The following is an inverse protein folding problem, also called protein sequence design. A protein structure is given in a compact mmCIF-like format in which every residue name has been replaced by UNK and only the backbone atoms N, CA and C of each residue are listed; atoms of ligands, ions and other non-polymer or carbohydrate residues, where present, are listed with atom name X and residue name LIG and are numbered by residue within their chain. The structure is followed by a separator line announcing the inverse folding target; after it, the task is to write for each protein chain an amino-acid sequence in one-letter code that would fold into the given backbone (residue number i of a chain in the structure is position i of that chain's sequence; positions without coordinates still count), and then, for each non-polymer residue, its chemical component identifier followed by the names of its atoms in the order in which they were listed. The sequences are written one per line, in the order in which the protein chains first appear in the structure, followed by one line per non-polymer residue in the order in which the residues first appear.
data_IF_679416095843
#
_entry.id   IF_679416095843
#
_cell.length_a   1.000
_cell.length_b   1.000
_cell.length_c   1.000
_cell.angle_alpha   90.00
_cell.angle_beta   90.00
_cell.angle_gamma   90.00
#
_symmetry.space_group_name_H-M   'P 1'
#
loop_
_entity.id
_entity.type
_entity.pdbx_description
1 polymer ?
#
# COMPACT_ATOMS: atom_id res chain seq x y z
N UNK A 1 10.65 29.26 -2.92
CA UNK A 1 9.37 27.37 -3.23
C UNK A 1 10.54 26.84 -3.02
N UNK A 2 10.17 26.15 -2.21
CA UNK A 2 11.14 24.82 -1.89
C UNK A 2 10.89 24.08 -2.95
N UNK A 3 11.79 23.41 -3.49
CA UNK A 3 11.65 22.37 -5.13
C UNK A 3 12.15 20.92 -3.87
N UNK A 4 11.67 20.26 -4.17
CA UNK A 4 11.58 18.41 -4.05
C UNK A 4 11.68 18.24 -5.33
N UNK A 5 12.68 16.61 -5.51
CA UNK A 5 12.84 16.26 -6.29
C UNK A 5 12.51 14.90 -5.99
N UNK A 6 11.59 14.38 -6.95
CA UNK A 6 11.30 12.93 -6.78
C UNK A 6 12.15 11.89 -7.63
N UNK A 7 12.71 10.71 -7.12
CA UNK A 7 13.79 9.87 -8.31
C UNK A 7 13.02 8.35 -8.04
N UNK A 8 12.59 8.01 -9.31
CA UNK A 8 11.66 6.46 -9.01
C UNK A 8 12.02 6.10 -10.60
N UNK A 9 11.45 4.58 -10.53
CA UNK A 9 11.98 3.58 -11.75
C UNK A 9 11.02 4.19 -13.32
N UNK A 10 9.54 4.24 -12.81
CA UNK A 10 8.48 4.65 -14.04
C UNK A 10 8.28 5.44 -14.45
N UNK A 11 8.00 5.98 -15.27
CA UNK A 11 7.09 7.42 -15.70
C UNK A 11 5.78 6.87 -16.03
N UNK A 12 5.11 5.69 -15.07
CA UNK A 12 3.64 5.79 -15.13
C UNK A 12 3.46 4.83 -14.14
N UNK A 13 2.14 4.88 -13.95
CA UNK A 13 1.49 3.74 -12.67
C UNK A 13 2.04 2.09 -12.90
N UNK A 14 2.34 1.34 -12.23
CA UNK A 14 2.31 0.32 -11.83
C UNK A 14 1.79 -0.33 -10.75
N UNK A 15 1.61 0.64 -9.64
CA UNK A 15 0.68 -0.29 -8.58
C UNK A 15 0.95 1.05 -7.57
N UNK A 16 0.69 0.50 -6.15
CA UNK A 16 0.48 1.81 -5.09
C UNK A 16 1.68 2.71 -4.88
N UNK A 17 2.19 2.28 -4.97
CA UNK A 17 3.96 3.60 -4.90
C UNK A 17 3.85 4.23 -6.11
N UNK A 18 3.44 4.62 -7.19
CA UNK A 18 3.48 5.81 -8.41
C UNK A 18 2.07 6.14 -7.65
N UNK A 19 0.88 5.54 -7.46
CA UNK A 19 -0.39 5.88 -7.11
C UNK A 19 0.23 7.26 -5.95
N UNK A 20 1.07 6.58 -4.99
CA UNK A 20 0.94 7.63 -3.60
C UNK A 20 2.24 8.67 -4.00
N UNK A 21 3.14 8.33 -5.00
CA UNK A 21 3.86 9.52 -5.45
C UNK A 21 3.25 10.50 -6.33
N UNK A 22 2.31 10.36 -7.17
CA UNK A 22 1.31 10.88 -8.01
C UNK A 22 0.29 12.07 -6.64
N UNK A 23 -0.37 11.44 -5.87
CA UNK A 23 -1.41 12.02 -4.62
C UNK A 23 -0.19 12.78 -3.95
N UNK A 24 1.12 12.49 -3.53
CA UNK A 24 1.98 12.93 -2.58
C UNK A 24 2.59 14.40 -3.53
N UNK A 25 2.81 14.26 -4.74
CA UNK A 25 3.10 15.52 -5.61
C UNK A 25 2.33 16.56 -5.76
N UNK A 26 0.56 15.93 -5.80
CA UNK A 26 -0.38 16.84 -6.15
C UNK A 26 -0.10 17.63 -4.29
N UNK A 27 -0.26 17.28 -3.71
CA UNK A 27 -0.73 17.68 -2.18
C UNK A 27 0.27 18.64 -1.97
N UNK A 28 1.70 18.21 -1.90
CA UNK A 28 2.78 19.22 -1.95
C UNK A 28 2.62 20.44 -3.11
N UNK A 29 2.30 20.28 -4.21
CA UNK A 29 2.44 21.31 -5.10
C UNK A 29 0.90 22.30 -4.62
N UNK A 30 -0.22 21.89 -3.98
CA UNK A 30 -1.27 22.75 -3.55
C UNK A 30 -0.86 23.17 -2.48
N UNK A 31 0.27 22.70 -1.90
CA UNK A 31 0.64 23.23 -0.72
C UNK A 31 1.66 24.44 -1.23
N UNK A 32 2.19 24.66 -2.15
CA UNK A 32 3.24 25.81 -2.32
C UNK A 32 4.60 25.22 -2.54
N UNK A 33 4.67 23.63 -2.80
CA UNK A 33 5.72 23.17 -2.77
C UNK A 33 5.84 23.14 -4.56
N UNK A 34 7.49 22.91 -4.75
CA UNK A 34 7.79 22.61 -6.30
C UNK A 34 8.03 20.60 -6.07
N UNK A 35 7.85 20.64 -7.44
CA UNK A 35 7.47 19.01 -7.30
C UNK A 35 8.31 18.40 -8.43
N UNK A 36 9.44 18.01 -8.92
CA UNK A 36 9.80 17.32 -10.10
C UNK A 36 10.25 15.75 -10.01
N UNK A 37 9.86 15.50 -10.80
CA UNK A 37 10.32 14.50 -11.33
C UNK A 37 11.74 13.21 -12.36
N UNK A 38 11.83 12.90 -11.58
CA UNK A 38 13.44 11.56 -13.00
C UNK A 38 12.91 10.31 -12.84
N UNK A 39 13.18 9.53 -14.10
CA UNK A 39 12.48 8.16 -13.80
C UNK A 39 14.09 7.97 -14.61
N UNK A 40 13.98 6.67 -14.25
CA UNK A 40 14.99 5.39 -14.94
C UNK A 40 15.11 4.67 -15.70
N UNK A 41 13.03 4.02 -16.22
CA UNK A 41 12.62 3.21 -17.01
C UNK A 41 11.61 3.69 -17.06
N UNK A 42 11.27 3.98 -18.80
CA UNK A 42 9.72 3.87 -19.52
C UNK A 42 8.98 2.72 -19.41
N UNK A 43 7.56 3.15 -18.67
CA UNK A 43 6.95 2.16 -18.33
C UNK A 43 5.67 2.65 -17.58
N UNK A 44 4.47 1.91 -17.47
CA UNK A 44 3.21 2.05 -16.36
C UNK A 44 2.55 2.48 -17.30
N UNK A 45 0.77 2.79 -16.46
CA UNK A 45 -0.35 3.07 -17.23
C UNK A 45 -0.31 4.42 -16.88
N UNK A 46 -1.33 4.72 -17.42
CA UNK A 46 -2.01 6.93 -17.37
C UNK A 46 -0.72 7.52 -17.25
N UNK A 47 0.36 7.28 -18.35
CA UNK A 47 0.92 7.99 -18.28
C UNK A 47 1.18 10.20 -18.19
N UNK A 48 0.32 10.55 -19.06
CA UNK A 48 0.10 11.38 -18.93
C UNK A 48 -0.72 12.12 -17.48
N UNK A 49 -1.86 11.52 -17.37
CA UNK A 49 -1.98 11.70 -16.14
C UNK A 49 -1.24 11.96 -14.61
N UNK A 50 -0.18 10.85 -14.46
CA UNK A 50 0.38 10.89 -13.69
C UNK A 50 1.84 11.62 -13.76
N UNK A 51 2.11 12.04 -14.99
CA UNK A 51 3.04 13.09 -15.02
C UNK A 51 2.31 14.75 -14.82
N UNK A 52 1.31 14.48 -14.94
CA UNK A 52 0.50 16.06 -14.51
C UNK A 52 0.44 16.27 -13.34
N UNK A 53 0.72 15.55 -11.94
CA UNK A 53 1.37 15.46 -10.64
C UNK A 53 2.24 16.12 -10.16
N UNK A 54 3.05 16.79 -11.40
CA UNK A 54 4.32 17.09 -11.13
C UNK A 54 4.23 18.46 -12.13
N UNK A 55 5.63 19.09 -11.50
CA UNK A 55 6.02 20.21 -12.83
C UNK A 55 6.84 20.69 -13.52
N UNK A 56 7.37 19.28 -13.26
CA UNK A 56 8.25 18.43 -14.43
C UNK A 56 8.88 17.60 -14.24
N UNK A 57 8.69 16.01 -15.76
CA UNK A 57 9.29 15.01 -15.62
C UNK A 57 9.85 14.51 -16.83
N UNK A 58 11.26 13.71 -16.49
CA UNK A 58 12.58 13.90 -17.07
C UNK A 58 12.86 12.57 -17.21
N UNK A 59 13.85 12.14 -17.48
CA UNK A 59 14.52 10.73 -17.59
C UNK A 59 15.58 11.12 -16.59
N UNK A 60 16.17 10.31 -15.93
CA UNK A 60 17.35 10.37 -15.13
C UNK A 60 18.79 10.22 -15.88
N UNK A 61 19.36 12.00 -15.82
CA UNK A 61 20.60 11.94 -16.00
C UNK A 61 21.19 12.23 -15.06
N UNK A 62 22.80 11.96 -15.13
CA UNK A 62 23.69 12.67 -13.14
C UNK A 62 23.69 14.08 -13.51
N UNK A 63 23.35 15.13 -14.88
CA UNK A 63 23.72 16.65 -15.17
C UNK A 63 22.57 17.32 -15.13
N UNK A 64 21.27 16.24 -14.75
CA UNK A 64 20.32 17.29 -14.55
C UNK A 64 20.31 18.23 -13.06
N UNK A 65 19.97 19.19 -13.82
CA UNK A 65 20.24 20.95 -12.87
C UNK A 65 19.26 20.41 -11.23
N UNK A 66 17.81 19.42 -11.50
CA UNK A 66 17.27 19.35 -10.33
C UNK A 66 17.66 18.82 -8.97
N UNK A 67 19.00 17.83 -9.61
CA UNK A 67 19.63 16.65 -8.60
C UNK A 67 20.48 18.39 -7.78
N UNK A 68 21.00 19.22 -8.54
CA UNK A 68 21.87 20.39 -7.94
C UNK A 68 20.99 21.57 -6.87
N UNK A 69 19.69 21.84 -7.72
CA UNK A 69 18.61 22.78 -6.77
C UNK A 69 17.72 22.35 -5.91
N UNK A 70 17.40 21.56 -6.25
CA UNK A 70 16.30 20.48 -5.04
C UNK A 70 17.01 21.05 -3.43
N UNK A 71 15.63 21.40 -2.80
CA UNK A 71 16.15 21.27 -1.41
C UNK A 71 15.97 19.82 -0.40
N UNK A 72 15.02 18.93 -1.34
CA UNK A 72 14.83 17.71 -0.82
C UNK A 72 14.78 16.76 -1.89
N UNK A 73 15.50 15.69 -2.03
CA UNK A 73 15.82 14.32 -2.99
C UNK A 73 14.85 12.84 -2.38
N UNK A 74 13.87 12.51 -2.84
CA UNK A 74 13.24 11.61 -2.03
C UNK A 74 13.41 10.26 -3.38
N UNK A 75 14.48 9.40 -2.75
CA UNK A 75 14.36 8.37 -3.99
C UNK A 75 13.12 7.06 -3.55
N UNK A 76 12.35 7.53 -4.30
CA UNK A 76 11.35 6.30 -4.46
C UNK A 76 11.29 4.95 -5.29
N UNK A 77 11.08 3.43 -4.65
CA UNK A 77 11.64 2.62 -4.98
C UNK A 77 13.20 2.99 -5.07
N UNK A 78 13.93 1.03 -5.43
CA UNK A 78 15.62 0.85 -5.52
C UNK A 78 15.52 0.87 -7.47
N UNK A 79 16.49 1.84 -7.31
CA UNK A 79 17.18 2.44 -8.76
C UNK A 79 18.57 1.88 -8.56
N UNK A 80 19.47 2.03 -9.78
CA UNK A 80 20.76 0.93 -9.91
C UNK A 80 21.49 1.80 -8.91
N UNK A 81 22.62 1.52 -8.07
CA UNK A 81 23.07 2.12 -7.32
C UNK A 81 24.36 2.79 -7.84
N UNK A 82 24.75 2.46 -9.30
CA UNK A 82 25.47 3.79 -9.42
C UNK A 82 25.07 4.38 -9.98
N UNK A 83 23.94 5.10 -9.63
CA UNK A 83 23.29 6.56 -9.40
C UNK A 83 23.02 7.01 -8.23
N UNK A 84 23.56 6.53 -7.06
CA UNK A 84 23.56 7.19 -5.86
C UNK A 84 24.72 7.71 -5.78
N UNK A 85 25.74 8.05 -6.18
CA UNK A 85 26.91 8.78 -6.24
C UNK A 85 26.85 10.43 -6.85
N UNK A 86 25.79 10.51 -7.69
CA UNK A 86 24.81 11.80 -8.23
C UNK A 86 24.00 12.36 -7.28
N UNK A 87 24.02 11.77 -6.03
CA UNK A 87 22.86 12.45 -5.31
C UNK A 87 23.43 13.02 -4.15
N UNK A 88 22.69 14.39 -3.81
CA UNK A 88 23.31 15.55 -2.96
C UNK A 88 23.37 15.28 -1.74
N UNK A 89 24.87 14.95 -0.97
CA UNK A 89 24.64 14.65 0.36
C UNK A 89 24.20 15.38 1.61
N UNK A 90 23.49 14.96 2.42
CA UNK A 90 22.92 15.63 3.53
C UNK A 90 21.31 15.88 2.59
N UNK A 91 20.56 15.68 1.74
CA UNK A 91 19.20 16.62 0.98
C UNK A 91 18.51 15.00 0.55
N UNK A 92 19.37 13.75 0.89
CA UNK A 92 18.75 12.80 -0.21
C UNK A 92 17.98 11.80 1.20
N UNK A 93 16.74 11.21 0.88
CA UNK A 93 15.98 10.21 1.30
C UNK A 93 15.99 9.01 0.28
N UNK A 94 15.85 8.21 1.15
CA UNK A 94 15.00 6.64 0.91
C UNK A 94 13.99 6.34 1.40
N UNK A 95 12.67 6.35 0.01
CA UNK A 95 11.64 5.97 0.70
C UNK A 95 11.11 4.26 0.95
N UNK A 96 10.85 3.84 1.50
CA UNK A 96 11.28 2.54 1.35
C UNK A 96 9.58 2.08 1.71
N UNK A 97 9.00 1.79 0.27
CA UNK A 97 7.91 1.04 0.60
C UNK A 97 7.20 -0.08 0.55
N UNK A 98 8.01 -1.10 0.62
CA UNK A 98 8.02 -2.31 0.48
C UNK A 98 9.52 -2.83 1.15
N UNK A 99 9.60 -4.01 0.77
CA UNK A 99 10.70 -5.21 1.58
C UNK A 99 11.54 -5.48 0.84
N UNK A 100 11.49 -5.03 -0.52
CA UNK A 100 12.72 -4.99 -2.07
C UNK A 100 14.02 -4.82 -1.34
N UNK A 101 14.27 -3.82 -0.20
CA UNK A 101 15.52 -3.55 -0.27
C UNK A 101 16.77 -4.31 0.98
N UNK A 102 15.95 -5.52 1.61
CA UNK A 102 16.17 -6.24 2.45
C UNK A 102 15.63 -8.04 2.13
N UNK A 103 15.13 -7.82 1.29
CA UNK A 103 14.27 -9.35 0.84
C UNK A 103 14.00 -9.56 -0.73
N UNK A 104 15.05 -10.57 -0.76
CA UNK A 104 15.12 -11.02 -2.51
C UNK A 104 13.78 -11.65 -3.06
N UNK A 105 12.90 -12.12 -2.34
CA UNK A 105 11.52 -12.08 -2.51
C UNK A 105 10.65 -11.32 -2.65
N UNK A 106 10.90 -9.93 -2.38
CA UNK A 106 10.51 -8.84 -2.18
C UNK A 106 9.03 -8.52 -1.32
N UNK A 107 8.30 -9.42 -0.79
CA UNK A 107 7.37 -9.95 0.02
C UNK A 107 7.26 -10.59 1.41
N UNK A 108 9.12 -10.50 2.04
CA UNK A 108 8.88 -11.01 3.16
C UNK A 108 8.28 -12.19 3.62
N UNK A 109 8.20 -13.19 2.51
CA UNK A 109 7.37 -14.22 2.52
C UNK A 109 7.89 -15.83 2.40
N UNK A 110 8.00 -16.72 2.54
CA UNK A 110 9.15 -17.79 2.70
C UNK A 110 7.89 -18.68 1.49
N UNK A 111 8.44 -19.13 0.50
CA UNK A 111 7.15 -19.66 -0.39
C UNK A 111 7.51 -21.31 0.20
N UNK A 112 8.69 -22.25 0.97
CA UNK A 112 8.52 -22.95 2.22
C UNK A 112 8.01 -23.11 3.23
N UNK A 113 6.99 -24.09 3.27
CA UNK A 113 6.24 -23.80 4.36
C UNK A 113 5.34 -22.60 4.48
N UNK A 114 4.83 -22.13 3.46
CA UNK A 114 4.14 -20.60 3.41
C UNK A 114 4.07 -19.71 4.72
N UNK A 115 5.06 -19.22 5.24
CA UNK A 115 5.30 -18.75 6.23
C UNK A 115 5.78 -17.13 6.25
N UNK A 116 5.22 -16.25 7.29
CA UNK A 116 5.81 -14.96 6.39
C UNK A 116 7.13 -14.74 7.86
N UNK A 117 8.25 -14.41 6.69
CA UNK A 117 9.47 -14.14 7.39
C UNK A 117 9.96 -12.95 8.11
N UNK A 118 10.69 -13.40 9.36
CA UNK A 118 10.69 -12.57 10.38
C UNK A 118 12.36 -12.25 10.37
N UNK A 119 13.09 -12.90 10.02
CA UNK A 119 14.99 -12.53 9.73
C UNK A 119 15.07 -11.37 9.27
N UNK A 120 16.21 -10.91 9.87
CA UNK A 120 17.13 -9.79 9.46
C UNK A 120 18.19 -10.40 7.96
N UNK A 121 17.72 -10.05 7.13
CA UNK A 121 18.74 -9.97 5.81
C UNK A 121 20.26 -10.86 6.04
N UNK A 122 20.25 -12.35 4.87
CA UNK A 122 21.41 -12.97 5.23
C UNK A 122 21.56 -13.77 3.75
N UNK A 123 22.74 -13.02 3.02
CA UNK A 123 23.23 -13.41 1.92
C UNK A 123 22.97 -14.24 1.47
N UNK A 124 23.12 -15.87 2.03
CA UNK A 124 23.59 -17.12 1.67
C UNK A 124 21.79 -17.64 2.39
N UNK A 125 21.09 -17.47 3.25
CA UNK A 125 20.01 -17.79 3.28
C UNK A 125 18.95 -17.52 2.45
N UNK A 126 19.02 -15.98 1.98
CA UNK A 126 18.08 -15.17 1.55
C UNK A 126 18.41 -15.60 -0.01
N UNK A 127 18.87 -15.93 -0.86
CA UNK A 127 19.60 -16.52 -2.30
C UNK A 127 18.90 -17.64 -2.07
N UNK A 128 18.90 -19.23 -1.08
CA UNK A 128 18.26 -20.07 -1.34
C UNK A 128 16.92 -19.48 -0.99
N UNK A 129 16.53 -19.10 -0.08
CA UNK A 129 15.23 -18.62 -0.41
C UNK A 129 14.51 -18.07 -1.55
N UNK A 130 15.10 -17.14 -2.33
CA UNK A 130 15.01 -16.56 -3.44
C UNK A 130 15.00 -18.09 -4.71
N UNK A 131 15.42 -18.65 -4.61
CA UNK A 131 15.70 -20.03 -5.47
C UNK A 131 16.49 -19.49 -6.37
N UNK A 132 17.66 -18.64 -6.15
CA UNK A 132 18.48 -18.16 -6.61
C UNK A 132 18.30 -17.05 -8.28
N UNK A 133 16.75 -16.93 -7.72
CA UNK A 133 16.05 -16.41 -9.07
C UNK A 133 16.20 -14.27 -9.02
N UNK A 134 16.58 -14.06 -8.02
CA UNK A 134 16.52 -12.41 -7.91
C UNK A 134 17.83 -12.12 -7.31
N UNK A 135 18.40 -10.88 -7.72
CA UNK A 135 19.83 -10.40 -7.32
C UNK A 135 19.51 -9.88 -5.76
N UNK A 136 21.00 -9.95 -5.21
CA UNK A 136 21.39 -9.49 -3.74
C UNK A 136 20.24 -8.03 -3.79
N UNK A 137 19.93 -7.62 -2.75
CA UNK A 137 19.41 -6.59 -2.50
C UNK A 137 20.80 -5.64 -2.50
N UNK A 138 20.79 -3.57 -3.02
CA UNK A 138 22.03 -2.97 -3.08
C UNK A 138 21.91 -2.63 -1.16
N UNK A 139 21.41 -3.17 -0.31
CA UNK A 139 21.27 -2.80 1.32
C UNK A 139 22.20 -1.92 1.93
N UNK A 140 23.87 -2.27 1.61
CA UNK A 140 24.68 -1.70 2.10
C UNK A 140 24.94 -0.01 1.47
N UNK A 141 24.42 0.26 0.12
CA UNK A 141 24.59 1.08 -0.78
C UNK A 141 23.39 2.23 0.04
N UNK A 142 22.27 1.77 0.27
CA UNK A 142 21.17 2.41 0.67
C UNK A 142 21.17 2.63 2.14
N UNK A 143 21.88 2.14 2.89
CA UNK A 143 22.00 2.11 4.79
C UNK A 143 22.79 3.64 4.95
N UNK A 144 23.38 3.87 4.17
CA UNK A 144 24.06 5.39 4.49
C UNK A 144 22.79 6.32 4.08
N UNK A 145 21.80 6.42 3.53
CA UNK A 145 20.67 7.25 3.25
C UNK A 145 19.66 7.18 4.39
N UNK A 146 19.23 8.66 5.08
CA UNK A 146 17.96 8.22 6.15
C UNK A 146 16.85 7.65 5.21
N UNK A 147 16.80 7.12 5.72
CA UNK A 147 14.96 6.55 5.33
C UNK A 147 13.34 6.93 5.80
N UNK A 148 12.81 6.78 4.79
CA UNK A 148 11.27 7.16 5.34
C UNK A 148 10.79 5.96 5.15
N UNK A 149 9.83 6.15 5.38
CA UNK A 149 8.76 4.60 5.65
C UNK A 149 6.88 4.95 6.28
N UNK A 150 6.17 4.46 5.27
CA UNK A 150 5.07 4.44 6.61
C UNK A 150 4.50 4.16 7.67
N UNK A 151 5.18 3.12 8.12
CA UNK A 151 5.29 2.24 9.76
C UNK A 151 6.05 2.08 10.27
N UNK A 152 5.98 1.91 11.76
CA UNK A 152 6.74 1.60 12.19
C UNK A 152 7.10 0.05 12.45
N UNK A 153 6.42 -0.74 11.95
CA UNK A 153 6.85 -2.08 11.29
C UNK A 153 8.01 -2.50 10.14
N UNK A 154 7.99 -1.53 9.02
CA UNK A 154 8.34 -0.94 8.40
C UNK A 154 10.20 0.03 9.03
N UNK A 155 10.09 0.13 10.21
CA UNK A 155 10.94 1.24 10.57
C UNK A 155 11.94 0.11 11.55
N UNK A 156 11.22 -0.96 12.10
CA UNK A 156 11.58 -1.80 12.91
C UNK A 156 12.61 -2.78 11.78
N UNK A 157 11.97 -3.14 10.62
CA UNK A 157 12.16 -3.79 9.42
C UNK A 157 13.41 -3.28 8.78
N UNK A 158 13.84 -2.30 8.57
CA UNK A 158 15.03 -1.40 8.57
C UNK A 158 15.78 -1.24 9.31
N UNK A 159 15.55 -1.02 10.38
CA UNK A 159 16.87 -0.71 11.91
C UNK A 159 17.50 -2.23 11.97
N UNK A 160 16.95 -3.42 11.85
CA UNK A 160 16.85 -4.53 12.49
C UNK A 160 17.94 -4.97 11.15
N UNK A 161 18.01 -4.30 9.67
CA UNK A 161 18.59 -4.43 8.69
C UNK A 161 19.63 -3.64 8.19
N UNK A 162 20.05 -2.82 9.26
CA UNK A 162 20.91 -1.94 9.05
C UNK A 162 21.06 -0.37 8.60
N UNK A 163 19.85 0.02 8.58
CA UNK A 163 19.47 1.45 8.71
C UNK A 163 19.16 2.44 10.00
N UNK A 164 20.44 3.44 10.04
CA UNK A 164 20.43 4.13 10.92
C UNK A 164 19.17 4.96 11.57
N UNK A 165 19.32 6.02 10.43
CA UNK A 165 18.12 7.17 10.57
C UNK A 165 17.41 6.53 9.54
N UNK A 166 15.76 6.03 10.59
CA UNK A 166 14.33 5.99 10.08
C UNK A 166 13.41 6.76 10.32
N UNK A 167 12.70 7.40 9.30
CA UNK A 167 11.67 8.28 9.92
C UNK A 167 10.83 7.69 9.56
N UNK A 168 9.37 8.44 10.10
CA UNK A 168 7.68 7.67 10.05
C UNK A 168 7.50 8.39 9.37
N UNK A 169 7.15 9.20 7.98
CA UNK A 169 6.59 10.20 6.92
C UNK A 169 5.00 9.31 7.34
N UNK A 170 3.78 9.39 8.11
CA UNK A 170 2.45 9.00 8.09
C UNK A 170 2.08 8.79 6.57
N UNK A 171 0.84 7.61 5.94
CA UNK A 171 0.37 8.09 4.95
C UNK A 171 -0.89 9.31 5.03
N UNK A 172 -1.54 9.25 4.33
CA UNK A 172 -2.06 10.53 4.39
C UNK A 172 -3.18 10.00 3.62
N UNK A 173 -4.84 10.84 3.59
CA UNK A 173 -6.07 10.64 2.78
C UNK A 173 -6.75 11.93 2.76
N UNK A 174 -6.96 12.10 1.50
CA UNK A 174 -7.94 13.18 1.09
C UNK A 174 -9.25 12.93 2.12
N UNK A 175 -10.09 13.37 2.31
CA UNK A 175 -11.18 13.83 3.57
C UNK A 175 -12.31 13.34 2.64
N UNK A 176 -13.29 12.29 2.62
CA UNK A 176 -14.42 11.94 2.13
C UNK A 176 -15.20 11.98 3.01
N UNK A 177 -16.72 13.20 3.04
CA UNK A 177 -17.43 12.72 4.09
C UNK A 177 -19.20 12.70 3.31
N UNK A 178 -19.16 11.03 2.95
CA UNK A 178 -20.17 10.87 2.71
C UNK A 178 -20.86 9.84 3.75
N UNK A 179 -22.20 10.39 4.23
CA UNK A 179 -22.85 9.09 4.99
C UNK A 179 -23.13 7.80 4.06
N UNK A 180 -22.50 6.52 4.78
CA UNK A 180 -22.91 5.56 3.84
C UNK A 180 -23.95 5.07 4.27
N UNK A 181 -24.76 4.30 3.96
CA UNK A 181 -26.05 3.36 4.22
C UNK A 181 -26.10 2.30 3.89
N UNK A 182 -25.67 1.52 4.78
CA UNK A 182 -25.15 -0.08 5.20
C UNK A 182 -26.24 -0.74 5.01
N UNK A 183 -26.15 -2.04 3.85
CA UNK A 183 -26.79 -2.64 3.77
C UNK A 183 -28.33 -2.12 3.16
N UNK A 184 -28.71 -1.67 2.17
CA UNK A 184 -30.16 -0.70 2.28
C UNK A 184 -30.90 -1.83 1.52
N UNK A 185 -30.83 -2.67 1.33
CA UNK A 185 -31.59 -4.14 0.63
C UNK A 185 -31.47 -5.44 1.12
N UNK A 186 -30.77 -4.71 2.27
CA UNK A 186 -30.28 -6.37 3.06
C UNK A 186 -28.78 -7.26 2.51
N UNK A 187 -28.31 -6.77 1.42
CA UNK A 187 -27.37 -7.43 1.08
C UNK A 187 -26.01 -6.77 0.87
N UNK A 188 -24.94 -7.34 1.99
CA UNK A 188 -23.76 -7.07 2.23
C UNK A 188 -22.91 -6.94 1.15
N UNK A 189 -22.62 -5.94 0.53
CA UNK A 189 -21.61 -5.72 -0.27
C UNK A 189 -20.64 -5.23 0.25
N UNK A 190 -19.48 -6.69 -0.81
CA UNK A 190 -18.34 -6.79 0.35
C UNK A 190 -17.24 -6.83 -1.05
N UNK A 191 -15.97 -5.70 -0.88
CA UNK A 191 -15.42 -5.58 -1.78
C UNK A 191 -13.39 -6.12 -1.49
N UNK A 192 -13.24 -6.74 -2.45
CA UNK A 192 -11.82 -7.12 -2.67
C UNK A 192 -11.03 -5.83 -3.79
N UNK A 193 -10.12 -4.95 -3.47
CA UNK A 193 -9.24 -3.73 -4.29
C UNK A 193 -7.49 -3.95 -4.12
N UNK A 194 -6.97 -4.66 -5.22
CA UNK A 194 -5.70 -4.86 -5.29
C UNK A 194 -5.51 -5.76 -6.84
N UNK A 195 -3.53 -5.82 -6.93
CA UNK A 195 -3.52 -6.54 -7.91
C UNK A 195 -3.99 -8.07 -7.50
N UNK A 196 -4.27 -8.88 -8.45
CA UNK A 196 -4.80 -10.30 -8.87
C UNK A 196 -3.66 -11.02 -8.32
N UNK A 197 -2.61 -11.23 -7.34
CA UNK A 197 -1.85 -12.18 -6.98
C UNK A 197 -1.75 -12.52 -5.90
N UNK A 198 -1.12 -13.95 -5.81
CA UNK A 198 -1.48 -14.87 -4.29
C UNK A 198 -0.94 -14.25 -3.30
N UNK A 199 -0.40 -12.68 -2.75
CA UNK A 199 -0.38 -12.60 -2.08
C UNK A 199 -0.88 -11.53 -1.62
N UNK A 200 -1.66 -11.05 -2.19
CA UNK A 200 -3.13 -10.10 -1.92
C UNK A 200 -4.42 -10.91 -1.46
N UNK A 201 -3.90 -12.53 -1.40
CA UNK A 201 -5.18 -13.17 -1.26
C UNK A 201 -6.62 -13.28 -1.32
N UNK A 202 -6.87 -12.91 -2.41
CA UNK A 202 -8.45 -13.10 -2.74
C UNK A 202 -8.83 -14.28 -3.19
N UNK A 203 -7.92 -15.73 -3.16
CA UNK A 203 -8.22 -16.71 -3.33
C UNK A 203 -8.54 -17.29 -1.66
N UNK A 204 -8.08 -16.36 -0.57
CA UNK A 204 -8.46 -16.62 0.87
C UNK A 204 -9.50 -16.05 1.03
N UNK A 205 -9.95 -14.79 0.59
CA UNK A 205 -11.15 -14.42 0.70
C UNK A 205 -12.34 -15.40 -0.31
N UNK A 206 -12.03 -15.85 -1.47
CA UNK A 206 -13.38 -16.60 -2.01
C UNK A 206 -13.48 -17.58 -1.16
N UNK A 207 -12.82 -18.56 -0.52
CA UNK A 207 -12.80 -19.59 0.64
C UNK A 207 -13.41 -18.92 1.81
N UNK A 208 -13.58 -18.23 2.13
CA UNK A 208 -14.29 -17.38 2.88
C UNK A 208 -15.79 -17.41 2.83
N UNK A 209 -15.86 -16.35 1.59
CA UNK A 209 -17.46 -16.56 1.22
C UNK A 209 -18.11 -18.10 0.81
N UNK A 210 -17.16 -18.73 0.40
CA UNK A 210 -18.18 -19.91 0.12
C UNK A 210 -18.80 -20.62 1.42
N UNK A 211 -17.74 -19.98 2.59
CA UNK A 211 -18.56 -20.24 3.80
C UNK A 211 -19.71 -19.58 4.27
N UNK A 212 -20.50 -18.55 3.45
CA UNK A 212 -21.30 -17.82 3.56
C UNK A 212 -22.42 -18.11 3.50
N UNK A 213 -23.86 -18.05 4.02
CA UNK A 213 -25.08 -18.63 4.25
C UNK A 213 -25.77 -17.52 4.19
N UNK A 214 -25.52 -16.07 4.16
CA UNK A 214 -26.16 -14.97 4.08
C UNK A 214 -26.19 -14.70 3.01
N UNK A 215 -27.29 -13.77 2.46
CA UNK A 215 -27.13 -12.45 0.94
C UNK A 215 -25.98 -11.67 1.18
N UNK A 216 -25.10 -11.51 0.34
CA UNK A 216 -23.96 -10.97 -0.29
C UNK A 216 -23.91 -10.92 -1.76
N UNK A 217 -23.00 -9.82 -1.69
CA UNK A 217 -22.31 -9.22 -3.07
C UNK A 217 -20.85 -9.05 -3.16
N UNK A 218 -20.05 -9.39 -3.98
CA UNK A 218 -18.37 -8.96 -3.54
C UNK A 218 -17.89 -9.10 -5.18
N UNK A 219 -17.22 -7.62 -4.98
CA UNK A 219 -16.47 -7.50 -6.16
C UNK A 219 -14.88 -7.15 -6.01
N UNK A 220 -14.50 -8.07 -6.94
CA UNK A 220 -12.80 -8.33 -7.17
C UNK A 220 -12.48 -7.41 -7.96
N UNK A 221 -12.54 -5.75 -7.57
CA UNK A 221 -11.37 -4.98 -8.22
C UNK A 221 -9.82 -5.27 -8.22
N UNK A 222 -9.41 -5.06 -9.41
CA UNK A 222 -8.03 -5.90 -9.93
C UNK A 222 -8.02 -6.31 -11.14
N UNK A 223 -6.45 -6.37 -11.00
CA UNK A 223 -6.18 -7.78 -12.59
C UNK A 223 -4.69 -7.80 -11.89
N UNK A 224 -4.58 -9.46 -12.53
CA UNK A 224 -2.83 -9.77 -12.41
C UNK A 224 -3.05 -11.17 -12.54
N UNK A 225 -2.02 -11.94 -12.88
CA UNK A 225 -1.72 -13.40 -13.28
C UNK A 225 -2.78 -14.28 -12.50
N UNK A 226 -3.27 -14.23 -11.56
CA UNK A 226 -4.08 -15.13 -11.07
C UNK A 226 -5.58 -14.90 -11.07
N UNK A 227 -6.17 -13.70 -12.47
CA UNK A 227 -7.42 -13.64 -12.41
C UNK A 227 -7.69 -14.99 -12.69
N UNK A 228 -7.45 -15.59 -13.79
CA UNK A 228 -8.03 -16.89 -14.60
C UNK A 228 -8.58 -17.90 -13.47
N UNK A 229 -7.38 -18.06 -12.58
CA UNK A 229 -7.52 -19.60 -11.46
C UNK A 229 -8.63 -18.78 -10.15
N UNK A 230 -8.51 -17.55 -10.17
CA UNK A 230 -9.93 -16.96 -9.16
C UNK A 230 -11.44 -17.03 -9.81
N UNK A 231 -11.10 -16.88 -10.91
CA UNK A 231 -12.72 -17.16 -12.28
C UNK A 231 -12.51 -18.43 -11.90
N UNK A 232 -12.17 -19.48 -11.80
CA UNK A 232 -12.22 -20.95 -11.65
C UNK A 232 -12.87 -21.02 -10.57
N UNK A 233 -11.92 -20.74 -8.94
CA UNK A 233 -12.37 -21.05 -7.94
C UNK A 233 -14.40 -20.16 -7.44
N UNK A 234 -14.77 -19.26 -8.41
CA UNK A 234 -15.80 -18.85 -8.46
C UNK A 234 -16.56 -19.79 -8.59
N UNK A 235 -16.30 -20.26 -9.90
CA UNK A 235 -17.76 -21.47 -10.21
C UNK A 235 -16.99 -22.90 -9.44
N UNK A 236 -15.76 -23.48 -9.10
CA UNK A 236 -15.82 -24.08 -8.45
C UNK A 236 -16.47 -24.04 -7.07
N UNK A 237 -17.08 -22.97 -6.60
CA UNK A 237 -17.20 -22.66 -5.28
C UNK A 237 -18.94 -22.16 -5.14
N UNK A 238 -19.32 -22.02 -6.65
CA UNK A 238 -21.05 -22.04 -6.86
C UNK A 238 -21.09 -20.61 -6.27
N UNK A 239 -20.63 -19.58 -6.61
CA UNK A 239 -20.31 -18.27 -6.60
C UNK A 239 -20.71 -16.75 -7.61
N UNK A 240 -20.83 -17.87 -8.94
CA UNK A 240 -21.31 -16.60 -10.07
C UNK A 240 -21.76 -15.92 -10.03
N UNK A 241 -23.14 -15.87 -9.29
CA UNK A 241 -24.20 -14.92 -9.18
C UNK A 241 -24.04 -13.81 -7.92
N UNK A 242 -22.96 -14.44 -7.41
CA UNK A 242 -22.62 -13.31 -6.23
C UNK A 242 -20.75 -12.71 -6.15
N UNK A 243 -19.69 -12.86 -7.22
CA UNK A 243 -18.86 -12.89 -7.16
C UNK A 243 -18.61 -11.57 -8.63
N UNK A 244 -17.91 -10.62 -8.75
CA UNK A 244 -17.99 -10.08 -9.46
C UNK A 244 -16.27 -9.25 -9.45
N UNK A 245 -16.08 -9.63 -10.89
CA UNK A 245 -14.49 -8.81 -11.56
C UNK A 245 -14.84 -8.01 -12.21
N UNK A 246 -14.37 -6.77 -11.83
CA UNK A 246 -14.26 -5.45 -12.45
C UNK A 246 -13.31 -5.17 -12.90
N UNK A 247 -12.04 -5.94 -12.96
CA UNK A 247 -10.94 -5.77 -13.58
C UNK A 247 -10.59 -4.78 -13.25
N UNK A 248 -9.07 -3.72 -13.74
CA UNK A 248 -8.50 -2.60 -13.65
C UNK A 248 -9.33 -1.31 -13.35
N UNK A 249 -9.10 -0.77 -12.24
CA UNK A 249 -10.50 0.68 -11.94
C UNK A 249 -9.09 1.46 -11.78
N UNK A 250 -9.62 2.28 -12.89
CA UNK A 250 -8.86 3.62 -12.85
C UNK A 250 -8.95 5.04 -11.49
N UNK A 251 -10.48 4.76 -11.43
CA UNK A 251 -11.26 5.61 -10.17
C UNK A 251 -11.93 4.70 -8.95
N UNK A 252 -10.52 4.41 -8.27
CA UNK A 252 -11.12 3.20 -7.40
C UNK A 252 -11.92 3.81 -5.87
N UNK A 253 -11.89 5.10 -5.59
CA UNK A 253 -12.24 6.11 -5.42
C UNK A 253 -14.23 5.80 -5.46
N UNK A 254 -14.50 5.56 -6.24
CA UNK A 254 -15.97 5.15 -6.47
C UNK A 254 -16.32 3.62 -6.10
N UNK A 255 -15.34 3.14 -6.10
CA UNK A 255 -15.78 2.11 -5.07
C UNK A 255 -16.47 1.53 -3.85
N UNK A 256 -15.70 2.88 -3.46
CA UNK A 256 -16.41 2.77 -1.89
C UNK A 256 -17.59 3.15 -1.73
N UNK A 257 -18.06 4.00 -2.41
CA UNK A 257 -19.72 4.19 -2.15
C UNK A 257 -20.41 3.38 -2.40
N UNK A 258 -20.63 2.05 -3.15
CA UNK A 258 -21.22 1.00 -3.01
C UNK A 258 -20.91 -0.32 -1.73
N UNK A 259 -19.64 -0.13 -1.23
CA UNK A 259 -19.34 -1.06 -0.12
C UNK A 259 -19.18 -0.80 1.19
N UNK A 260 -20.30 -1.83 1.40
CA UNK A 260 -20.62 -2.15 3.24
C UNK A 260 -19.47 -2.67 3.70
N UNK A 261 -18.46 -3.59 3.12
CA UNK A 261 -17.51 -4.11 4.00
C UNK A 261 -15.89 -4.04 3.02
N UNK A 262 -14.83 -4.01 3.50
CA UNK A 262 -13.39 -4.31 2.55
C UNK A 262 -12.94 -5.35 3.48
N UNK A 263 -13.02 -6.11 2.85
CA UNK A 263 -12.03 -7.45 3.25
C UNK A 263 -10.57 -7.64 2.45
N UNK A 264 -9.35 -7.10 3.52
CA UNK A 264 -8.10 -7.04 3.30
C UNK A 264 -7.64 -9.00 3.49
N UNK A 265 -7.83 -9.66 2.70
CA UNK A 265 -7.48 -10.83 3.39
C UNK A 265 -5.51 -10.84 2.64
N UNK A 266 -4.94 -10.27 2.90
CA UNK A 266 -3.37 -10.36 2.66
C UNK A 266 -2.49 -11.62 3.29
N UNK A 267 -1.85 -11.98 2.58
CA UNK A 267 -0.92 -13.54 3.02
C UNK A 267 0.66 -13.26 3.45
N UNK A 268 1.21 -11.74 3.29
CA UNK A 268 2.14 -11.57 3.22
C UNK A 268 2.17 -10.88 3.91
N UNK A 269 3.50 -9.77 5.08
CA UNK A 269 3.53 -9.18 5.59
C UNK A 269 3.85 -7.30 4.89
N UNK A 270 1.96 -7.00 4.99
CA UNK A 270 2.22 -5.54 4.14
C UNK A 270 2.76 -4.38 5.12
N UNK A 271 3.74 -3.57 4.24
CA UNK A 271 4.80 -2.58 4.70
C UNK A 271 3.40 -1.76 5.68
N UNK A 272 2.09 -1.33 4.93
CA UNK A 272 1.49 -0.75 5.63
C UNK A 272 -0.04 -0.46 5.22
N UNK A 273 -0.66 -0.88 4.04
CA UNK A 273 -1.91 -1.23 3.70
C UNK A 273 -2.52 -0.01 3.34
N UNK A 274 -2.04 1.15 2.33
CA UNK A 274 -2.87 1.91 1.56
C UNK A 274 -4.54 2.20 1.29
N UNK A 275 -5.17 0.85 0.81
CA UNK A 275 -6.09 0.54 0.25
C UNK A 275 -7.37 0.49 1.46
N UNK A 276 -6.56 0.01 2.34
CA UNK A 276 -7.28 -0.21 3.77
C UNK A 276 -7.64 1.02 4.73
N UNK A 277 -6.70 2.13 4.68
CA UNK A 277 -6.82 3.14 4.81
C UNK A 277 -7.86 4.22 4.23
N UNK A 278 -7.45 3.66 3.06
CA UNK A 278 -8.80 4.22 1.52
C UNK A 278 -10.29 3.95 2.44
N UNK A 279 -10.30 2.65 2.37
CA UNK A 279 -11.69 2.19 3.01
C UNK A 279 -11.73 3.04 4.38
N UNK A 280 -11.03 2.71 5.40
CA UNK A 280 -11.47 3.63 6.69
C UNK A 280 -11.79 4.81 6.19
N UNK A 281 -11.17 5.86 5.11
CA UNK A 281 -11.31 7.32 5.14
C UNK A 281 -13.11 7.44 3.90
N UNK A 282 -13.17 6.14 3.66
CA UNK A 282 -14.61 6.80 3.40
C UNK A 282 -15.95 5.87 4.44
N UNK A 283 -15.33 5.47 5.36
CA UNK A 283 -16.00 5.33 6.55
C UNK A 283 -16.34 3.77 5.97
N UNK A 284 -15.83 3.04 5.19
CA UNK A 284 -15.95 1.30 5.41
C UNK A 284 -15.08 0.72 6.11
N UNK A 285 -15.46 -0.34 7.02
CA UNK A 285 -15.17 -0.81 8.11
C UNK A 285 -14.17 -2.09 7.10
N UNK A 286 -13.08 -2.43 7.88
CA UNK A 286 -12.27 -3.41 7.07
C UNK A 286 -12.52 -4.53 7.99
N UNK A 287 -12.18 -5.51 7.17
CA UNK A 287 -11.80 -6.74 7.94
C UNK A 287 -10.29 -7.14 7.40
N UNK A 288 -9.25 -7.54 8.02
CA UNK A 288 -8.27 -7.73 7.44
C UNK A 288 -7.05 -8.71 8.29
N UNK A 289 -6.41 -9.89 8.01
CA UNK A 289 -5.70 -10.32 8.53
C UNK A 289 -4.19 -9.20 9.66
N UNK A 290 -4.47 -10.15 10.67
CA UNK A 290 -2.97 -9.23 11.42
C UNK A 290 -2.00 -9.87 11.16
N UNK A 291 -1.35 -8.91 9.81
CA UNK A 291 -0.06 -9.17 9.46
C UNK A 291 0.44 -7.65 8.74
N UNK A 292 1.84 -7.64 9.87
CA UNK A 292 2.39 -6.06 9.01
C UNK A 292 2.05 -5.16 9.14
N UNK A 293 1.72 -3.97 8.93
CA UNK A 293 1.88 -2.22 9.54
C UNK A 293 0.22 -2.15 9.35
N UNK A 294 -0.53 -3.13 8.72
CA UNK A 294 -2.03 -2.92 9.27
C UNK A 294 -2.61 -2.74 10.73
N UNK A 295 -2.07 -3.68 11.45
CA UNK A 295 -2.09 -3.05 13.08
C UNK A 295 -1.81 -1.95 13.85
N UNK A 296 -1.16 -1.19 13.15
CA UNK A 296 -1.11 0.07 13.29
C UNK A 296 -1.86 1.63 13.18
N UNK A 297 -3.14 1.03 12.97
CA UNK A 297 -4.07 1.84 12.69
C UNK A 297 -5.83 1.58 12.20
N UNK A 298 -5.65 -0.15 12.38
CA UNK A 298 -6.73 -1.00 12.50
C UNK A 298 -6.95 -1.60 13.60
N UNK A 299 -7.86 -1.10 14.54
CA UNK A 299 -8.07 -1.43 15.86
C UNK A 299 -9.70 -2.75 15.74
N UNK A 300 -9.98 -2.97 16.95
CA UNK A 300 -11.36 -3.41 16.76
C UNK A 300 -12.15 -2.15 17.18
N UNK A 301 -11.70 -1.13 17.46
CA UNK A 301 -12.90 -0.18 17.18
C UNK A 301 -13.03 0.48 15.76
N UNK A 302 -12.65 -0.01 14.51
CA UNK A 302 -12.34 0.75 13.49
C UNK A 302 -12.88 -0.78 12.48
N UNK A 303 -12.23 -1.66 12.93
CA UNK A 303 -12.58 -2.93 12.08
C UNK A 303 -12.07 -4.11 12.99
N UNK A 304 -11.66 -5.30 12.01
CA UNK A 304 -10.88 -6.60 12.41
C UNK A 304 -10.09 -6.98 12.45
N UNK A 305 -9.19 -7.36 13.03
CA UNK A 305 -8.01 -8.42 12.87
C UNK A 305 -8.07 -9.73 13.16
N UNK A 306 -8.42 -10.34 12.01
CA UNK A 306 -8.46 -11.53 11.92
C UNK A 306 -6.83 -12.62 12.12
N UNK A 307 -6.84 -13.32 13.58
CA UNK A 307 -5.33 -14.19 13.10
C UNK A 307 -5.32 -14.58 11.58
N UNK A 308 -3.80 -14.84 11.45
CA UNK A 308 -3.07 -15.05 10.11
C UNK A 308 -4.15 -16.52 9.45
N UNK A 309 -4.82 -16.65 8.10
CA UNK A 309 -5.55 -17.87 7.65
C UNK A 309 -6.76 -18.52 8.43
N UNK A 310 -7.04 -17.71 9.65
CA UNK A 310 -8.27 -18.29 10.18
C UNK A 310 -9.75 -17.58 9.32
N UNK A 311 -9.51 -18.46 8.29
CA UNK A 311 -11.11 -18.49 7.51
C UNK A 311 -12.75 -18.61 7.94
N UNK A 312 -12.24 -19.37 8.78
CA UNK A 312 -13.47 -19.63 9.69
C UNK A 312 -13.96 -18.32 10.62
N UNK A 313 -13.22 -17.91 11.15
CA UNK A 313 -12.58 -16.55 12.08
C UNK A 313 -13.77 -15.65 11.33
N UNK A 314 -13.11 -15.13 10.31
CA UNK A 314 -13.11 -14.43 8.91
C UNK A 314 -15.03 -14.59 8.59
N UNK A 315 -15.08 -15.55 8.27
CA UNK A 315 -16.51 -15.95 7.77
C UNK A 315 -17.57 -15.77 8.98
N UNK A 316 -17.55 -16.09 10.09
CA UNK A 316 -18.38 -15.61 11.28
C UNK A 316 -18.13 -14.42 11.34
N UNK A 317 -16.95 -13.46 11.39
CA UNK A 317 -17.03 -12.09 11.53
C UNK A 317 -18.34 -11.23 10.55
N UNK A 318 -17.95 -11.94 9.66
CA UNK A 318 -19.08 -11.35 8.16
C UNK A 318 -19.98 -11.90 8.95
N UNK A 319 -20.48 -13.07 9.40
CA UNK A 319 -22.18 -13.31 9.22
C UNK A 319 -22.45 -12.17 10.33
N UNK A 320 -21.72 -12.17 11.86
CA UNK A 320 -21.98 -10.99 12.70
C UNK A 320 -22.53 -9.57 12.16
N UNK A 321 -22.00 -9.53 10.82
CA UNK A 321 -21.60 -8.38 10.53
C UNK A 321 -23.47 -8.10 9.70
N UNK A 322 -23.56 -9.08 9.00
CA UNK A 322 -24.61 -9.10 8.64
C UNK A 322 -26.18 -9.14 9.44
N UNK A 323 -26.01 -9.87 10.34
CA UNK A 323 -27.07 -9.81 11.66
C UNK A 323 -27.05 -8.27 12.45
N UNK A 324 -26.32 -7.67 12.54
CA UNK A 324 -25.68 -6.23 13.23
C UNK A 324 -25.57 -5.70 12.30
N UNK A 325 -26.26 -4.74 11.69
CA UNK A 325 -25.78 -3.68 10.47
C UNK A 325 -25.41 -2.40 11.59
N UNK A 326 -26.15 -2.47 12.33
CA UNK A 326 -25.76 -1.18 13.17
C UNK A 326 -24.46 -1.46 13.97
N UNK A 327 -23.57 -2.53 13.74
CA UNK A 327 -22.03 -2.50 14.16
C UNK A 327 -21.41 -1.87 13.05
N UNK A 328 -21.26 -2.89 11.67
CA UNK A 328 -20.84 -1.91 10.48
C UNK A 328 -21.28 -0.30 10.53
N UNK A 329 -22.18 0.29 10.83
CA UNK A 329 -22.35 1.91 10.85
C UNK A 329 -21.06 2.44 12.05
N UNK A 330 -21.02 1.90 13.13
CA UNK A 330 -20.23 1.98 14.04
C UNK A 330 -18.84 1.83 13.91
N UNK A 331 -18.42 0.93 13.52
CA UNK A 331 -16.94 1.13 12.91
C UNK A 331 -16.63 1.76 11.91
N UNK A 332 -17.41 2.40 11.58
CA UNK A 332 -17.21 3.07 9.65
C UNK A 332 -17.22 4.19 10.30
N UNK A 333 -18.01 4.66 11.27
CA UNK A 333 -17.65 6.12 11.72
C UNK A 333 -16.57 6.19 12.40
N UNK A 334 -16.35 5.35 12.77
CA UNK A 334 -15.15 5.48 14.16
C UNK A 334 -14.02 5.51 12.95
N UNK A 335 -13.93 4.53 11.81
CA UNK A 335 -13.01 4.01 10.80
C UNK A 335 -12.49 6.13 10.16
N UNK A 336 -13.68 6.22 10.03
CA UNK A 336 -13.42 7.46 9.85
C UNK A 336 -12.75 8.47 10.69
N UNK A 337 -13.24 8.75 11.45
CA UNK A 337 -12.86 9.44 12.53
C UNK A 337 -11.27 9.32 12.78
N UNK A 338 -10.82 8.23 12.77
CA UNK A 338 -9.59 7.94 12.93
C UNK A 338 -8.47 7.95 11.87
N UNK A 339 -9.15 7.46 10.62
CA UNK A 339 -8.58 8.22 9.54
C UNK A 339 -8.59 9.71 9.17
N UNK A 340 -9.24 10.45 9.66
CA UNK A 340 -9.51 11.62 9.68
C UNK A 340 -7.80 12.26 10.86
N UNK A 341 -8.19 12.10 12.34
CA UNK A 341 -7.31 12.47 13.14
C UNK A 341 -5.97 12.21 12.84
N UNK A 342 -5.66 11.05 12.28
CA UNK A 342 -3.85 10.45 11.98
C UNK A 342 -3.39 10.76 11.09
N UNK A 343 -4.44 10.69 9.53
CA UNK A 343 -3.56 10.69 8.63
C UNK A 343 -4.14 11.77 7.52
N UNK A 344 -4.70 12.79 8.31
CA UNK A 344 -5.12 13.74 7.37
C UNK A 344 -4.11 14.54 6.29
N UNK A 345 -4.05 14.71 5.15
CA UNK A 345 -3.42 15.78 4.44
C UNK A 345 -2.33 17.08 5.49
N UNK A 346 -3.19 17.58 6.31
CA UNK A 346 -2.29 18.66 6.85
C UNK A 346 -1.52 17.93 8.22
N UNK A 347 -1.06 17.14 8.59
CA UNK A 347 -0.37 15.96 9.29
C UNK A 347 0.71 15.80 8.61
N UNK A 348 0.40 14.86 6.96
CA UNK A 348 1.58 14.80 6.05
C UNK A 348 2.25 16.08 5.95
N UNK A 349 1.44 17.01 5.22
CA UNK A 349 2.47 18.16 4.97
C UNK A 349 3.40 18.77 6.32
N UNK A 350 2.89 19.22 7.78
CA UNK A 350 3.23 19.39 8.60
C UNK A 350 4.85 18.36 8.59
N UNK A 351 4.41 16.88 8.59
CA UNK A 351 5.70 16.36 8.94
C UNK A 351 6.61 16.74 7.85
N UNK A 352 6.20 16.27 6.71
CA UNK A 352 6.70 16.47 5.42
C UNK A 352 7.91 17.79 6.00
N UNK A 353 7.26 18.90 5.84
CA UNK A 353 7.67 20.27 6.00
C UNK A 353 9.18 20.64 7.13
N UNK A 354 9.35 18.94 8.03
CA UNK A 354 10.36 19.22 9.44
C UNK A 354 11.51 18.32 8.54
N UNK A 355 11.42 17.32 7.49
CA UNK A 355 12.42 16.26 7.35
C UNK A 355 13.79 17.48 6.76
N UNK A 356 13.80 18.50 6.33
CA UNK A 356 15.24 19.22 6.36
C UNK A 356 15.94 18.93 7.75
N UNK A 357 15.19 19.04 9.32
CA UNK A 357 15.91 19.47 9.90
C UNK A 357 16.76 18.21 10.65
N UNK A 358 15.73 16.63 9.98
CA UNK A 358 16.26 15.19 10.81
C UNK A 358 17.57 14.98 10.13
N UNK A 359 17.93 15.39 8.81
CA UNK A 359 19.23 15.60 8.12
C UNK A 359 20.06 16.18 8.65
N UNK A 360 20.40 17.54 9.27
CA UNK A 360 21.05 18.24 10.07
C UNK A 360 21.41 17.23 11.00
#
# INVERSE_FOLDING_TARGET
MKKILYIGRYNGIIGGIERYMQKSAELLRRNGLSVHYLYTENGGREQQNFAGAFDSIKPFTPENESLKTADIVIIHNIIAVEYLQFMPIGKTFFFAHDHNIYCQRHHYYMPIGRINCHRKYNKIICTCCSLMRNEAPPLKAYCKLPALVLSDFMAENLRKNGFEKVVKLPAFIKNSHQAHDFMPDGVLRILFLGQLIRGKGADLMLKTLAELDIPFECTIAGDGKDRFMLEKMVEKFKLSDKVHFSGFVSEPEKLWDDCDLFFFPIRWQEPFGLVALEAMAHGVPVIAFDLGGVREYLSQDCGVLIPEKDLAGAAETIKQFFLHPERLKQLGSNALQIAEENFSEEIFVKKFNKLPEIIK
#
